data_IF_774279646232
#
_entry.id   IF_774279646232
#
_cell.length_a   1.000
_cell.length_b   1.000
_cell.length_c   1.000
_cell.angle_alpha   90.00
_cell.angle_beta   90.00
_cell.angle_gamma   90.00
#
_symmetry.space_group_name_H-M   'P 1'
#
loop_
_entity.id
_entity.type
_entity.pdbx_description
1 polymer ?
#
# COMPACT_ATOMS: atom_id res chain seq x y z
N UNK A 1 -44.44 9.83 55.60
CA UNK A 1 -44.26 10.77 54.12
C UNK A 1 -45.14 12.39 54.16
N UNK A 2 -44.18 13.17 53.96
CA UNK A 2 -44.28 13.12 52.15
C UNK A 2 -43.25 13.34 51.78
N UNK A 3 -42.96 12.45 50.55
CA UNK A 3 -42.02 13.00 49.25
C UNK A 3 -41.84 14.54 49.02
N UNK A 4 -40.39 14.58 48.70
CA UNK A 4 -39.98 15.85 47.97
C UNK A 4 -39.97 15.48 46.65
N UNK A 5 -40.64 15.41 45.68
CA UNK A 5 -41.07 15.09 44.14
C UNK A 5 -39.87 16.29 43.75
N UNK A 6 -38.71 15.97 43.12
CA UNK A 6 -37.82 16.85 42.63
C UNK A 6 -38.31 16.62 41.22
N UNK A 7 -39.19 17.35 40.69
CA UNK A 7 -39.27 17.85 38.78
C UNK A 7 -37.98 17.98 38.30
N UNK A 8 -37.36 17.84 37.54
CA UNK A 8 -36.34 17.92 36.46
C UNK A 8 -36.58 19.29 35.60
N UNK A 9 -36.75 20.64 35.99
CA UNK A 9 -36.84 21.68 35.15
C UNK A 9 -36.69 21.77 33.56
N UNK A 10 -37.32 21.68 32.60
CA UNK A 10 -37.59 21.43 31.00
C UNK A 10 -36.05 22.85 31.05
N UNK A 11 -34.97 22.56 30.73
CA UNK A 11 -34.11 23.21 30.04
C UNK A 11 -34.97 23.51 28.73
N UNK A 12 -34.74 24.65 28.30
CA UNK A 12 -35.07 25.36 26.70
C UNK A 12 -33.93 24.94 25.64
N UNK A 13 -35.07 24.22 24.70
CA UNK A 13 -33.70 23.38 23.60
C UNK A 13 -33.32 24.17 23.16
N UNK A 14 -31.74 23.92 22.46
CA UNK A 14 -30.61 24.57 22.21
C UNK A 14 -30.78 25.14 20.82
N UNK A 15 -30.30 26.53 21.27
CA UNK A 15 -30.74 27.16 20.10
C UNK A 15 -29.62 26.02 18.75
N UNK A 16 -30.61 26.63 17.35
CA UNK A 16 -30.15 26.02 16.35
C UNK A 16 -28.70 26.33 16.08
N UNK A 17 -27.39 25.72 16.04
CA UNK A 17 -25.87 26.13 15.49
C UNK A 17 -26.01 27.12 14.41
N UNK A 18 -25.15 28.12 14.58
CA UNK A 18 -25.31 29.33 13.53
C UNK A 18 -24.68 28.93 11.89
N UNK A 19 -24.78 28.97 10.88
CA UNK A 19 -24.68 28.71 9.82
C UNK A 19 -23.16 28.67 9.87
N UNK A 20 -22.38 29.67 10.25
CA UNK A 20 -21.25 29.76 10.59
C UNK A 20 -20.35 28.57 11.38
N UNK A 21 -20.71 28.50 12.65
CA UNK A 21 -20.75 27.01 13.06
C UNK A 21 -21.25 25.65 12.34
N UNK A 22 -21.78 25.52 11.39
CA UNK A 22 -21.99 23.94 10.58
C UNK A 22 -20.68 24.18 9.56
N UNK A 23 -20.93 25.52 8.94
CA UNK A 23 -19.43 25.24 7.89
C UNK A 23 -18.22 25.37 8.46
N UNK A 24 -18.12 25.90 9.45
CA UNK A 24 -16.91 25.43 10.36
C UNK A 24 -16.78 24.31 10.84
N UNK A 25 -17.96 23.28 11.28
CA UNK A 25 -17.76 21.90 11.89
C UNK A 25 -17.92 21.09 10.23
N UNK A 26 -18.35 21.58 9.42
CA UNK A 26 -18.21 21.35 7.77
C UNK A 26 -16.73 21.27 7.13
N UNK A 27 -16.01 21.70 7.58
CA UNK A 27 -14.61 22.51 7.23
C UNK A 27 -13.83 21.74 8.52
N UNK A 28 -14.13 21.76 9.38
CA UNK A 28 -13.31 21.02 10.72
C UNK A 28 -13.48 19.53 10.22
N UNK A 29 -14.74 18.66 9.97
CA UNK A 29 -15.00 17.47 9.36
C UNK A 29 -14.31 16.99 8.19
N UNK A 30 -13.75 18.02 7.32
CA UNK A 30 -12.79 18.01 5.90
C UNK A 30 -11.46 17.90 6.31
N UNK A 31 -10.99 18.79 7.74
CA UNK A 31 -9.79 18.97 7.41
C UNK A 31 -9.10 17.78 8.49
N UNK A 32 -7.73 17.69 8.15
CA UNK A 32 -7.27 16.30 8.89
C UNK A 32 -6.73 16.12 10.16
N UNK A 33 -7.04 15.46 10.79
CA UNK A 33 -7.39 15.68 12.73
C UNK A 33 -5.87 15.85 12.94
N UNK A 34 -5.23 16.80 13.65
CA UNK A 34 -3.65 16.89 13.78
C UNK A 34 -3.52 16.39 15.21
N UNK A 35 -4.23 16.30 15.79
CA UNK A 35 -4.64 15.72 17.62
C UNK A 35 -3.70 15.14 17.65
N UNK A 36 -2.96 13.80 17.04
CA UNK A 36 -2.07 13.07 17.44
C UNK A 36 -0.67 13.69 17.50
N UNK A 37 -0.79 14.71 16.89
CA UNK A 37 0.71 15.56 16.68
C UNK A 37 1.31 16.05 17.95
N UNK A 38 0.33 16.17 18.86
CA UNK A 38 0.23 16.57 20.13
C UNK A 38 1.26 15.68 21.03
N UNK A 39 1.15 14.67 20.70
CA UNK A 39 1.98 13.55 21.00
C UNK A 39 3.05 13.58 20.58
N UNK A 40 4.35 13.85 21.48
CA UNK A 40 5.33 14.40 20.72
C UNK A 40 6.61 12.79 20.40
N UNK A 41 5.95 12.12 20.97
CA UNK A 41 6.76 10.68 20.94
C UNK A 41 6.20 9.84 19.04
N UNK A 42 4.66 10.15 19.28
CA UNK A 42 3.82 10.19 17.45
C UNK A 42 4.39 10.83 16.55
N UNK A 43 5.05 12.59 16.88
CA UNK A 43 5.03 13.28 16.16
C UNK A 43 6.54 13.04 15.42
N UNK A 44 7.37 12.58 16.52
CA UNK A 44 8.97 12.02 15.93
C UNK A 44 8.86 10.86 14.99
N UNK A 45 7.81 10.07 15.31
CA UNK A 45 7.84 8.79 14.57
C UNK A 45 7.07 9.44 12.92
N UNK A 46 6.03 10.13 13.24
CA UNK A 46 5.56 10.20 11.86
C UNK A 46 6.51 11.42 11.09
N UNK A 47 7.35 12.27 11.49
CA UNK A 47 7.95 13.73 10.53
C UNK A 47 9.31 11.82 10.24
N UNK A 48 9.72 11.38 11.32
CA UNK A 48 11.05 10.72 10.30
C UNK A 48 10.41 9.08 9.95
N UNK A 49 9.44 8.75 9.67
CA UNK A 49 9.05 8.11 8.67
C UNK A 49 8.26 8.55 7.58
N UNK A 50 7.94 9.65 7.50
CA UNK A 50 7.52 10.35 6.34
C UNK A 50 8.80 10.85 5.61
N UNK A 51 9.62 11.00 5.90
CA UNK A 51 10.93 11.46 5.46
C UNK A 51 11.63 10.13 4.73
N UNK A 52 11.56 9.17 5.97
CA UNK A 52 11.92 7.95 5.28
C UNK A 52 11.56 7.94 3.99
N UNK A 53 9.64 7.49 4.38
CA UNK A 53 9.43 7.15 3.10
C UNK A 53 9.66 7.75 1.77
N UNK A 54 9.71 9.06 2.03
CA UNK A 54 10.04 9.79 0.95
C UNK A 54 11.59 9.47 0.14
N UNK A 55 12.15 9.12 0.70
CA UNK A 55 13.35 8.41 0.49
C UNK A 55 13.61 6.84 -0.08
N UNK A 56 12.75 6.25 0.51
CA UNK A 56 12.75 4.39 0.41
C UNK A 56 12.01 4.83 -1.29
N UNK A 57 11.42 5.61 -1.62
CA UNK A 57 9.98 5.67 -2.75
C UNK A 57 11.09 6.40 -3.91
N UNK A 58 12.20 6.96 -3.54
CA UNK A 58 13.71 7.66 -4.75
C UNK A 58 14.19 6.56 -4.81
N UNK A 59 14.85 6.08 -3.95
CA UNK A 59 15.44 4.49 -3.69
C UNK A 59 14.61 3.72 -5.06
N UNK A 60 13.47 3.06 -4.37
CA UNK A 60 12.58 2.37 -5.32
C UNK A 60 12.50 2.47 -6.64
N UNK A 61 12.72 4.02 -7.29
CA UNK A 61 12.87 4.70 -8.63
C UNK A 61 14.25 4.23 -9.37
N UNK A 62 15.06 4.79 -8.36
CA UNK A 62 16.23 5.03 -8.73
C UNK A 62 16.94 3.69 -9.09
N UNK A 63 16.82 2.42 -8.07
CA UNK A 63 17.32 1.29 -8.40
C UNK A 63 17.13 0.42 -9.99
N UNK A 64 15.63 0.72 -10.32
CA UNK A 64 15.38 0.24 -11.67
C UNK A 64 16.01 0.81 -12.68
N UNK A 65 15.96 2.14 -12.64
CA UNK A 65 16.96 2.94 -13.72
C UNK A 65 18.71 2.58 -13.44
N UNK A 66 19.14 2.41 -12.80
CA UNK A 66 20.50 1.93 -12.21
C UNK A 66 20.74 1.33 -13.02
N UNK A 67 20.35 -0.30 -12.88
CA UNK A 67 20.02 -1.29 -13.19
C UNK A 67 19.94 -1.32 -14.87
N UNK A 68 18.67 -0.89 -15.00
CA UNK A 68 18.76 -0.83 -16.87
C UNK A 68 19.62 0.12 -17.67
N UNK A 69 20.50 1.31 -16.89
CA UNK A 69 21.60 1.93 -17.66
C UNK A 69 22.79 1.18 -17.27
N UNK A 70 22.68 0.28 -16.48
CA UNK A 70 24.29 -0.43 -16.41
C UNK A 70 23.81 -1.66 -17.54
N UNK A 71 22.69 -2.28 -17.50
CA UNK A 71 22.48 -3.44 -18.60
C UNK A 71 21.94 -3.11 -19.75
N UNK A 72 20.97 -2.15 -20.15
CA UNK A 72 20.47 -1.64 -21.40
C UNK A 72 19.37 -3.14 -21.39
N UNK A 73 19.22 -3.76 -20.16
CA UNK A 73 18.26 -5.36 -20.33
C UNK A 73 17.04 -4.68 -19.19
N UNK A 74 15.66 -4.87 -19.65
CA UNK A 74 14.87 -4.76 -18.89
C UNK A 74 14.00 -6.13 -18.37
N UNK A 75 14.66 -7.37 -18.50
CA UNK A 75 14.72 -8.63 -17.59
C UNK A 75 15.57 -8.32 -16.28
N UNK A 76 17.28 -7.19 -16.87
CA UNK A 76 17.76 -7.00 -15.50
C UNK A 76 16.69 -6.56 -14.18
N UNK A 77 15.59 -5.49 -14.94
CA UNK A 77 14.43 -4.60 -14.32
C UNK A 77 13.88 -5.55 -13.29
N UNK A 78 13.29 -6.23 -14.47
CA UNK A 78 12.43 -6.92 -13.52
C UNK A 78 13.13 -8.67 -12.54
N UNK A 79 14.17 -8.40 -12.85
CA UNK A 79 14.89 -9.35 -11.71
C UNK A 79 14.97 -8.59 -10.74
N UNK A 80 14.84 -7.09 -10.56
CA UNK A 80 15.02 -6.43 -8.61
C UNK A 80 13.77 -6.26 -8.27
N UNK A 81 12.86 -6.86 -8.96
CA UNK A 81 11.45 -7.09 -8.64
C UNK A 81 11.35 -8.92 -8.05
N UNK A 82 11.91 -9.62 -8.81
CA UNK A 82 12.30 -10.76 -7.78
C UNK A 82 13.00 -11.01 -6.77
N UNK A 83 14.01 -10.40 -6.89
CA UNK A 83 15.03 -10.07 -5.77
C UNK A 83 14.47 -9.72 -4.27
N UNK A 84 13.64 -8.74 -4.67
CA UNK A 84 12.75 -8.14 -3.85
C UNK A 84 11.87 -8.49 -3.10
N UNK A 85 11.16 -9.80 -3.89
CA UNK A 85 10.27 -10.43 -3.46
C UNK A 85 10.48 -11.64 -2.57
N UNK A 86 11.25 -12.56 -3.01
CA UNK A 86 11.67 -13.70 -2.26
C UNK A 86 12.24 -13.08 -0.76
N UNK A 87 12.50 -12.64 -0.50
CA UNK A 87 12.95 -12.57 1.06
C UNK A 87 11.86 -11.54 1.67
N UNK A 88 11.00 -10.47 0.96
CA UNK A 88 9.91 -10.37 1.51
C UNK A 88 8.67 -11.46 1.87
N UNK A 89 8.82 -12.48 0.86
CA UNK A 89 7.69 -13.61 1.73
C UNK A 89 8.26 -14.56 2.41
N UNK A 90 9.66 -14.93 2.57
CA UNK A 90 10.30 -15.70 3.69
C UNK A 90 10.52 -14.44 4.85
N UNK A 91 10.54 -13.36 4.95
CA UNK A 91 10.61 -12.54 6.03
C UNK A 91 9.15 -12.09 6.22
N UNK A 92 8.64 -11.76 5.86
CA UNK A 92 6.83 -11.14 5.72
C UNK A 92 6.27 -12.22 6.53
N UNK A 93 6.42 -13.74 6.28
CA UNK A 93 5.88 -14.87 6.81
C UNK A 93 6.30 -15.29 8.16
N UNK A 94 7.40 -15.29 7.93
CA UNK A 94 8.54 -15.61 9.66
C UNK A 94 8.09 -14.15 10.60
N UNK A 95 7.96 -13.01 9.70
CA UNK A 95 8.44 -11.94 11.01
C UNK A 95 7.56 -11.58 11.93
N UNK A 96 6.14 -11.96 11.48
CA UNK A 96 5.06 -11.90 12.50
C UNK A 96 5.82 -12.87 14.30
N UNK A 97 6.52 -13.85 13.68
CA UNK A 97 6.70 -14.85 14.69
C UNK A 97 7.99 -14.37 15.67
N UNK A 98 8.87 -13.69 14.58
CA UNK A 98 10.36 -12.73 15.05
C UNK A 98 9.44 -11.20 15.76
N UNK A 99 8.73 -11.07 15.49
CA UNK A 99 7.99 -9.38 16.26
C UNK A 99 7.23 -9.95 17.85
N UNK A 100 7.20 -11.20 17.92
CA UNK A 100 6.40 -11.72 18.83
C UNK A 100 7.78 -12.10 19.66
N UNK A 101 8.66 -12.49 19.56
CA UNK A 101 9.94 -13.09 20.42
C UNK A 101 10.70 -12.01 20.80
N UNK A 102 10.82 -10.95 20.15
CA UNK A 102 11.86 -9.48 20.27
C UNK A 102 11.10 -8.73 21.08
N UNK A 103 11.58 -7.59 21.81
CA UNK A 103 11.33 -6.47 22.24
C UNK A 103 11.17 -5.86 20.69
N UNK A 104 10.03 -5.11 20.50
CA UNK A 104 9.27 -4.23 19.06
C UNK A 104 10.01 -3.17 19.43
N UNK A 105 10.78 -2.51 19.93
CA UNK A 105 11.53 -1.70 19.88
C UNK A 105 12.99 -1.96 19.17
N UNK A 106 13.06 -2.91 20.05
CA UNK A 106 14.89 -3.43 19.86
C UNK A 106 15.01 -4.10 17.84
N UNK A 107 13.55 -4.61 17.52
CA UNK A 107 13.42 -5.46 16.51
C UNK A 107 13.12 -4.19 15.48
N UNK A 108 12.55 -3.39 15.30
CA UNK A 108 12.43 -2.47 15.11
C UNK A 108 13.67 -1.29 14.77
N UNK A 109 14.28 -0.77 15.46
CA UNK A 109 15.72 0.17 15.58
C UNK A 109 16.67 -1.41 14.64
N UNK A 110 16.69 -2.52 14.71
CA UNK A 110 18.11 -3.48 14.32
C UNK A 110 17.23 -3.81 12.78
N UNK A 111 16.15 -3.83 12.15
CA UNK A 111 15.73 -3.19 10.88
C UNK A 111 15.79 -1.68 10.22
N UNK A 112 15.41 -1.17 10.80
CA UNK A 112 15.93 0.11 10.63
C UNK A 112 17.44 0.29 10.28
N UNK A 113 18.28 0.02 11.07
CA UNK A 113 19.67 -0.15 11.03
C UNK A 113 19.48 -0.76 10.07
N UNK A 114 19.25 -2.08 9.54
CA UNK A 114 19.86 -2.63 8.37
C UNK A 114 19.64 -2.12 7.18
N UNK A 115 18.54 -1.84 7.02
CA UNK A 115 18.09 -0.70 5.82
C UNK A 115 18.48 0.42 5.70
N UNK A 116 19.14 1.28 6.75
CA UNK A 116 19.96 2.19 6.70
C UNK A 116 21.38 1.93 5.98
N UNK A 117 21.76 0.84 6.76
CA UNK A 117 23.61 0.31 5.58
C UNK A 117 23.46 -0.38 4.39
N UNK A 118 22.28 -0.90 4.25
CA UNK A 118 21.68 -0.89 2.85
C UNK A 118 21.46 0.41 1.87
N UNK A 119 21.18 1.69 2.73
CA UNK A 119 20.80 2.89 1.44
C UNK A 119 21.98 3.17 1.86
N UNK A 120 23.42 2.92 2.85
CA UNK A 120 24.85 3.48 2.40
C UNK A 120 25.29 2.71 1.84
N UNK A 121 25.49 1.34 1.39
CA UNK A 121 25.77 0.75 0.54
C UNK A 121 26.11 0.76 -0.90
N UNK A 122 24.29 1.09 -1.21
CA UNK A 122 23.88 2.10 -2.33
C UNK A 122 24.71 3.45 -2.49
N UNK A 123 24.79 4.00 -1.40
CA UNK A 123 25.40 5.43 -2.06
C UNK A 123 27.00 5.13 -2.19
N UNK A 124 27.17 4.29 -1.46
CA UNK A 124 28.74 3.75 -2.05
C UNK A 124 29.03 3.36 -2.96
N UNK A 125 28.63 1.86 -3.27
CA UNK A 125 28.91 1.49 -4.70
C UNK A 125 28.54 2.40 -5.67
N UNK A 126 27.48 3.43 -5.74
CA UNK A 126 27.22 4.70 -6.35
C UNK A 126 28.66 5.35 -6.43
N UNK A 127 28.71 5.95 -5.48
CA UNK A 127 30.02 7.06 -5.60
C UNK A 127 31.83 6.23 -5.49
N UNK A 128 31.91 5.08 -5.50
CA UNK A 128 32.58 4.57 -6.05
C UNK A 128 32.97 3.46 -7.42
N UNK A 129 31.50 3.99 -8.07
CA UNK A 129 30.89 3.33 -9.18
C UNK A 129 31.65 2.09 -9.41
N UNK A 130 31.09 0.99 -8.90
CA UNK A 130 31.57 -0.21 -8.79
C UNK A 130 30.65 -1.14 -9.62
N UNK A 131 29.36 -0.28 -10.54
CA UNK A 131 29.29 -0.86 -12.19
C UNK A 131 28.25 -2.45 -11.50
N UNK A 132 28.38 -3.08 -10.18
CA UNK A 132 27.78 -4.26 -10.34
C UNK A 132 26.54 -4.39 -9.99
N UNK A 133 25.70 -4.96 -10.95
CA UNK A 133 24.30 -5.55 -10.89
C UNK A 133 23.69 -6.73 -10.05
N UNK A 134 24.95 -7.88 -9.84
CA UNK A 134 24.56 -8.50 -8.73
C UNK A 134 24.84 -7.94 -7.20
N UNK A 135 25.26 -6.89 -6.86
CA UNK A 135 26.15 -6.68 -5.64
C UNK A 135 24.23 -5.26 -5.77
N UNK A 136 24.23 -4.60 -6.50
CA UNK A 136 22.86 -3.86 -5.99
C UNK A 136 21.45 -4.92 -6.10
N UNK A 137 21.48 -6.45 -6.79
CA UNK A 137 20.13 -7.20 -6.51
C UNK A 137 20.43 -7.88 -5.17
N UNK A 138 21.41 -7.94 -4.44
CA UNK A 138 21.52 -8.75 -3.26
C UNK A 138 21.14 -7.81 -2.51
N UNK A 139 21.94 -5.95 -2.67
CA UNK A 139 21.38 -5.35 -1.58
C UNK A 139 19.92 -4.88 -1.49
N UNK A 140 19.12 -4.89 -2.18
CA UNK A 140 17.69 -4.81 -2.92
C UNK A 140 16.99 -6.21 -2.29
N UNK A 141 17.48 -7.31 -2.08
CA UNK A 141 16.97 -8.30 -1.46
C UNK A 141 17.24 -8.35 0.26
N UNK A 142 18.11 -7.84 1.11
CA UNK A 142 18.39 -7.61 2.05
C UNK A 142 17.39 -6.21 2.49
N UNK A 143 17.50 -4.98 1.64
CA UNK A 143 16.59 -4.11 1.87
C UNK A 143 15.21 -4.59 1.86
N UNK A 144 14.37 -5.86 1.32
CA UNK A 144 12.83 -6.14 1.03
C UNK A 144 12.90 -7.08 2.23
N UNK A 145 13.83 -7.89 2.85
CA UNK A 145 13.24 -8.42 4.07
C UNK A 145 13.39 -7.68 5.37
N UNK A 146 14.49 -6.56 5.60
CA UNK A 146 14.36 -5.32 6.55
C UNK A 146 13.00 -5.18 6.17
N UNK A 147 12.35 -4.62 5.34
CA UNK A 147 11.20 -4.04 5.43
C UNK A 147 10.29 -5.05 5.98
N UNK A 148 10.28 -5.98 5.50
CA UNK A 148 9.07 -6.84 5.96
C UNK A 148 9.20 -7.33 7.64
N UNK A 149 9.83 -7.23 8.11
CA UNK A 149 10.25 -7.31 9.37
C UNK A 149 10.12 -5.34 10.00
N UNK A 150 10.54 -4.73 9.75
CA UNK A 150 9.85 -3.41 10.18
C UNK A 150 8.93 -2.94 10.20
N UNK A 151 7.71 -3.29 8.91
CA UNK A 151 6.71 -3.77 9.05
C UNK A 151 5.70 -3.89 10.27
N UNK A 152 6.18 -5.15 10.59
CA UNK A 152 5.40 -6.57 11.65
C UNK A 152 5.75 -5.33 12.47
N UNK A 153 6.94 -5.05 12.77
CA UNK A 153 6.80 -4.46 14.51
C UNK A 153 6.09 -2.79 14.22
N UNK A 154 5.82 -2.27 12.85
CA UNK A 154 5.34 -0.86 13.32
C UNK A 154 3.58 -0.72 13.25
N UNK A 155 3.21 -1.91 12.66
CA UNK A 155 1.83 -1.86 13.13
C UNK A 155 1.49 -2.44 14.56
N UNK A 156 2.03 -2.32 15.36
CA UNK A 156 2.35 -2.85 16.46
C UNK A 156 2.53 -1.87 17.63
N UNK A 157 3.37 -0.38 17.55
CA UNK A 157 3.98 0.31 17.58
C UNK A 157 2.98 1.39 18.01
N UNK A 158 2.16 1.64 16.77
CA UNK A 158 1.24 3.06 16.71
C UNK A 158 0.09 3.33 17.86
N UNK A 159 -0.51 2.01 17.86
CA UNK A 159 -1.59 1.86 18.94
C UNK A 159 -0.54 1.82 19.87
N UNK A 160 0.17 1.78 20.56
CA UNK A 160 0.62 1.94 21.87
C UNK A 160 1.21 3.08 22.31
N UNK A 161 1.45 4.22 21.74
CA UNK A 161 2.11 4.84 21.54
C UNK A 161 1.07 6.41 21.33
N UNK A 162 -0.15 6.09 21.12
CA UNK A 162 -1.06 6.96 20.75
C UNK A 162 -2.38 6.59 22.11
N UNK A 163 -3.45 7.43 22.55
CA UNK A 163 -4.60 7.33 23.18
C UNK A 163 -5.34 6.52 22.33
N UNK A 164 -6.20 5.72 22.97
CA UNK A 164 -7.15 4.99 22.07
C UNK A 164 -8.35 5.81 21.07
N UNK A 165 -8.87 6.57 21.63
CA UNK A 165 -9.28 8.15 20.83
C UNK A 165 -9.00 8.41 19.48
N UNK A 166 -7.53 8.69 19.69
CA UNK A 166 -6.73 9.01 18.95
C UNK A 166 -5.98 8.11 17.76
N UNK A 167 -6.15 6.47 17.85
CA UNK A 167 -5.76 6.08 16.97
C UNK A 167 -6.19 6.04 15.59
N UNK A 168 -7.54 6.35 15.26
CA UNK A 168 -8.08 6.17 13.89
C UNK A 168 -7.19 7.73 13.39
N UNK A 169 -7.29 8.97 13.70
CA UNK A 169 -6.63 9.86 13.44
C UNK A 169 -5.42 9.99 13.04
N UNK A 170 -4.20 9.27 14.18
CA UNK A 170 -3.01 8.66 14.23
C UNK A 170 -2.84 7.94 12.57
N UNK A 171 -3.74 6.67 12.16
CA UNK A 171 -3.61 6.19 11.17
C UNK A 171 -3.83 7.11 9.73
N UNK A 172 -4.82 7.82 10.04
CA UNK A 172 -4.96 8.81 9.04
C UNK A 172 -4.03 9.44 8.62
N UNK A 173 -3.26 10.01 9.26
CA UNK A 173 -2.57 10.98 9.47
C UNK A 173 -0.62 10.00 9.08
N UNK A 174 -0.80 8.87 9.33
CA UNK A 174 0.07 8.08 8.63
C UNK A 174 0.07 7.56 7.12
N UNK A 175 -1.07 7.34 7.22
CA UNK A 175 -1.67 7.06 5.52
C UNK A 175 -1.68 8.45 4.52
N UNK A 176 -2.18 9.91 4.98
CA UNK A 176 -1.82 10.69 4.13
C UNK A 176 -0.21 10.83 3.73
N UNK A 177 0.40 11.13 5.23
CA UNK A 177 2.14 10.91 5.17
C UNK A 177 2.70 10.39 3.96
N UNK A 178 2.57 8.75 3.98
CA UNK A 178 2.47 7.85 3.10
C UNK A 178 2.09 8.00 1.67
N UNK A 179 0.76 8.60 1.59
CA UNK A 179 0.08 9.01 0.14
C UNK A 179 1.23 10.07 -0.54
N UNK A 180 1.12 11.26 -0.02
CA UNK A 180 2.42 12.02 -0.08
C UNK A 180 3.77 11.89 -0.91
N UNK A 181 4.54 10.73 0.53
CA UNK A 181 6.06 10.49 -0.14
C UNK A 181 5.59 9.02 -1.49
N UNK A 182 4.72 8.30 -1.65
CA UNK A 182 3.99 7.66 -2.90
C UNK A 182 4.00 8.34 -4.15
N UNK A 183 3.91 10.02 -4.47
CA UNK A 183 3.53 10.92 -4.66
C UNK A 183 5.05 11.81 -5.10
N UNK A 184 5.33 12.20 -4.32
CA UNK A 184 7.02 12.53 -4.27
C UNK A 184 8.31 12.06 -4.30
N UNK A 185 7.97 11.03 -3.88
CA UNK A 185 9.48 10.35 -3.86
C UNK A 185 9.87 10.02 -5.45
N UNK A 186 9.31 9.53 -6.22
CA UNK A 186 9.24 9.76 -7.98
C UNK A 186 10.09 10.79 -8.77
N UNK A 187 8.99 11.60 -8.45
CA UNK A 187 9.12 13.15 -8.92
C UNK A 187 10.42 13.41 -8.44
N UNK A 188 10.75 13.77 -7.08
CA UNK A 188 12.12 13.58 -6.84
C UNK A 188 13.42 13.02 -7.02
N UNK A 189 13.07 11.57 -7.39
CA UNK A 189 14.13 10.68 -8.45
C UNK A 189 14.64 11.23 -9.20
N UNK A 190 12.95 11.40 -10.32
CA UNK A 190 13.13 11.84 -11.32
C UNK A 190 14.51 12.74 -11.84
N UNK A 191 14.11 14.17 -10.95
CA UNK A 191 15.31 15.24 -10.57
C UNK A 191 16.18 14.60 -10.80
N UNK A 192 16.65 14.21 -9.36
CA UNK A 192 17.65 13.81 -8.79
C UNK A 192 18.46 13.16 -9.76
N UNK A 193 18.23 11.70 -10.41
CA UNK A 193 18.91 11.08 -11.60
C UNK A 193 19.08 11.88 -12.35
N UNK A 194 18.68 12.72 -13.33
CA UNK A 194 19.14 13.70 -14.22
C UNK A 194 20.11 14.55 -13.75
N UNK A 195 20.42 15.03 -12.80
CA UNK A 195 21.27 15.50 -12.05
C UNK A 195 23.20 14.87 -13.01
N UNK A 196 24.26 15.48 -12.70
CA UNK A 196 25.17 14.53 -12.55
C UNK A 196 25.56 13.97 -11.38
N UNK A 197 26.34 12.44 -11.74
CA UNK A 197 25.95 11.55 -11.23
C UNK A 197 24.88 11.78 -10.27
N UNK A 198 23.82 11.90 -10.82
CA UNK A 198 21.95 11.95 -10.15
C UNK A 198 22.30 10.51 -9.14
N UNK A 199 22.30 9.63 -9.41
CA UNK A 199 22.70 7.74 -8.66
C UNK A 199 23.01 8.39 -7.01
N UNK A 200 24.09 8.95 -7.12
CA UNK A 200 24.88 9.45 -5.65
C UNK A 200 23.82 10.34 -4.99
N UNK A 201 23.60 11.38 -5.30
CA UNK A 201 22.06 12.36 -5.29
C UNK A 201 20.92 11.53 -4.51
N UNK A 202 20.63 10.62 -5.53
CA UNK A 202 19.55 10.13 -5.10
C UNK A 202 19.45 9.21 -3.67
N UNK A 203 20.89 8.12 -3.85
CA UNK A 203 20.89 7.33 -2.62
C UNK A 203 21.35 8.14 -1.43
N UNK A 204 21.93 9.60 -1.62
CA UNK A 204 22.52 10.58 -0.50
C UNK A 204 21.38 11.36 -0.08
N UNK A 205 20.27 11.89 -0.70
CA UNK A 205 19.03 11.86 0.00
C UNK A 205 18.31 10.88 0.53
N UNK A 206 18.01 9.29 -0.31
CA UNK A 206 17.76 8.68 1.19
C UNK A 206 18.73 8.35 1.99
N UNK A 207 19.59 8.40 1.90
CA UNK A 207 20.12 7.82 3.07
C UNK A 207 20.10 9.52 4.81
N UNK A 208 20.11 10.46 4.34
CA UNK A 208 19.66 11.35 4.51
C UNK A 208 18.53 11.57 5.53
N UNK A 209 17.22 11.44 4.49
CA UNK A 209 15.99 11.20 4.87
C UNK A 209 15.56 9.95 5.94
N UNK A 210 16.29 9.05 5.95
CA UNK A 210 16.23 7.74 6.46
C UNK A 210 17.15 7.70 7.76
N UNK A 211 18.10 8.83 8.26
CA UNK A 211 18.61 9.25 9.24
C UNK A 211 17.93 10.00 10.49
N UNK A 212 16.48 10.55 9.98
CA UNK A 212 15.67 11.43 10.43
C UNK A 212 14.45 10.00 11.20
N UNK A 213 14.51 8.87 10.57
CA UNK A 213 13.91 7.83 10.86
C UNK A 213 14.84 6.82 11.74
N UNK A 214 15.61 6.85 11.79
CA UNK A 214 16.44 6.04 12.88
C UNK A 214 16.54 7.12 14.16
N UNK A 215 16.94 8.55 14.05
CA UNK A 215 16.59 8.88 15.34
C UNK A 215 15.42 8.85 15.93
N UNK A 216 14.41 9.17 15.21
CA UNK A 216 12.88 8.50 15.53
C UNK A 216 13.11 7.32 16.66
N UNK A 217 13.15 6.32 15.84
CA UNK A 217 13.50 5.01 16.61
C UNK A 217 14.16 5.21 17.77
N UNK A 218 15.30 5.99 17.72
CA UNK A 218 16.05 5.97 18.70
C UNK A 218 15.82 6.39 19.88
N UNK A 219 14.89 7.11 19.85
CA UNK A 219 13.62 7.60 20.90
C UNK A 219 12.35 7.38 21.33
N UNK A 220 12.22 6.49 21.24
CA UNK A 220 11.17 5.58 21.29
C UNK A 220 11.15 4.72 22.45
N UNK A 221 10.04 4.69 23.28
CA UNK A 221 10.30 3.89 24.68
C UNK A 221 10.37 2.28 24.30
N UNK A 222 11.04 1.70 25.04
CA UNK A 222 10.98 0.12 25.08
C UNK A 222 9.17 -0.15 25.25
N UNK A 223 8.94 -1.40 24.39
CA UNK A 223 7.20 -1.82 23.88
C UNK A 223 7.58 -2.96 24.29
N UNK A 224 7.77 -3.58 25.51
CA UNK A 224 7.90 -4.79 25.70
C UNK A 224 6.55 -5.50 25.40
N UNK A 225 6.89 -7.10 24.79
CA UNK A 225 5.48 -8.08 24.51
C UNK A 225 5.07 -8.20 25.92
N UNK A 226 3.59 -7.57 26.20
CA UNK A 226 2.62 -8.04 26.75
C UNK A 226 2.13 -9.41 26.37
N UNK A 227 2.34 -10.36 27.02
CA UNK A 227 2.52 -11.61 26.97
C UNK A 227 0.72 -12.17 26.71
N UNK A 228 0.08 -12.56 25.54
CA UNK A 228 -0.90 -13.08 24.98
C UNK A 228 -1.72 -12.82 24.24
N UNK A 229 -1.90 -13.85 23.51
CA UNK A 229 -2.38 -14.07 22.39
C UNK A 229 -1.43 -14.66 20.89
N UNK A 230 -1.06 -15.67 21.34
CA UNK A 230 -0.08 -16.23 20.10
C UNK A 230 -0.84 -16.25 18.76
N UNK A 231 -0.74 -15.81 17.42
CA UNK A 231 -1.16 -15.58 16.41
C UNK A 231 -0.36 -16.49 16.02
N UNK A 232 -0.48 -17.83 16.40
CA UNK A 232 -0.61 -19.60 15.76
C UNK A 232 -1.05 -18.96 14.55
N UNK A 233 0.11 -18.70 13.72
CA UNK A 233 -0.38 -18.51 12.38
C UNK A 233 0.97 -18.64 11.32
N UNK A 234 1.61 -19.12 11.28
CA UNK A 234 2.65 -19.47 10.40
C UNK A 234 1.97 -20.15 9.25
N UNK A 235 2.64 -20.48 8.03
CA UNK A 235 2.67 -21.47 6.92
C UNK A 235 1.03 -22.07 6.74
N UNK A 236 0.93 -22.97 7.65
CA UNK A 236 -0.52 -23.18 8.41
C UNK A 236 -1.59 -22.58 8.38
N UNK A 237 -1.69 -21.09 8.25
CA UNK A 237 -2.82 -20.45 8.33
C UNK A 237 -2.86 -19.80 7.29
N UNK A 238 -1.63 -19.57 6.77
CA UNK A 238 -1.87 -18.92 5.09
C UNK A 238 -2.42 -20.44 4.45
N UNK A 239 -1.75 -21.16 4.71
CA UNK A 239 -2.44 -22.79 3.68
C UNK A 239 -4.54 -22.69 4.34
N UNK A 240 -4.90 -23.00 5.56
CA UNK A 240 -5.94 -22.11 5.55
C UNK A 240 -6.51 -21.22 4.99
N UNK A 241 -6.29 -20.27 4.90
CA UNK A 241 -6.67 -18.81 4.00
C UNK A 241 -6.47 -19.38 2.66
N UNK A 242 -5.66 -19.81 1.82
CA UNK A 242 -5.49 -20.37 0.58
C UNK A 242 -6.69 -21.30 0.61
N UNK A 243 -7.19 -22.16 1.05
CA UNK A 243 -8.25 -23.80 0.92
C UNK A 243 -9.19 -22.89 0.86
N UNK A 244 -9.46 -21.77 1.89
CA UNK A 244 -10.60 -21.46 2.18
C UNK A 244 -10.90 -20.45 0.83
N UNK A 245 -10.11 -19.65 0.40
CA UNK A 245 -10.24 -18.87 -1.05
C UNK A 245 -10.77 -19.57 -1.75
N UNK A 246 -10.01 -21.11 -2.35
CA UNK A 246 -10.19 -21.57 -3.05
C UNK A 246 -11.66 -22.33 -3.41
N UNK A 247 -12.29 -22.48 -2.23
CA UNK A 247 -13.71 -22.95 -1.44
C UNK A 247 -15.03 -21.86 -1.92
N UNK A 248 -14.34 -20.67 -2.10
CA UNK A 248 -15.40 -19.57 -1.87
C UNK A 248 -15.15 -18.86 -3.51
N UNK A 249 -16.42 -19.38 -4.18
CA UNK A 249 -15.93 -18.68 -6.08
C UNK A 249 -15.86 -17.23 -6.40
N UNK A 250 -16.61 -16.42 -5.45
CA UNK A 250 -16.37 -15.03 -5.12
C UNK A 250 -15.34 -14.28 -5.17
N UNK A 251 -14.63 -15.18 -4.04
CA UNK A 251 -13.56 -14.94 -3.05
C UNK A 251 -11.88 -15.06 -4.65
N UNK A 252 -12.08 -16.54 -4.62
CA UNK A 252 -11.38 -16.87 -5.93
C UNK A 252 -11.67 -16.17 -6.81
N UNK A 253 -12.05 -15.81 -7.51
CA UNK A 253 -12.31 -14.86 -8.50
C UNK A 253 -12.25 -13.29 -8.23
N UNK A 254 -12.15 -13.01 -6.86
CA UNK A 254 -11.47 -11.16 -6.69
C UNK A 254 -10.00 -11.47 -6.29
N UNK A 255 -9.47 -12.45 -6.42
CA UNK A 255 -8.08 -13.11 -6.11
C UNK A 255 -7.30 -13.23 -7.50
N UNK A 256 -8.60 -13.71 -8.35
CA UNK A 256 -8.02 -14.13 -10.05
C UNK A 256 -7.67 -13.08 -10.51
N UNK A 257 -9.04 -11.84 -10.45
CA UNK A 257 -8.71 -10.54 -11.48
C UNK A 257 -7.30 -9.79 -10.70
N UNK A 258 -7.31 -9.72 -9.52
CA UNK A 258 -6.39 -8.93 -8.99
C UNK A 258 -4.69 -9.40 -9.62
N UNK A 259 -4.49 -10.92 -9.42
CA UNK A 259 -3.50 -11.72 -9.78
C UNK A 259 -3.10 -11.22 -11.16
N UNK A 260 -3.94 -11.17 -12.10
CA UNK A 260 -4.28 -11.29 -13.51
C UNK A 260 -3.73 -9.67 -13.50
N UNK A 261 -4.16 -8.62 -13.12
CA UNK A 261 -3.90 -7.01 -13.09
C UNK A 261 -2.28 -6.97 -12.57
N UNK A 262 -1.89 -7.59 -11.43
CA UNK A 262 -0.78 -7.21 -11.06
C UNK A 262 0.64 -7.73 -12.04
N UNK A 263 0.08 -9.18 -12.14
CA UNK A 263 1.01 -9.64 -13.00
C UNK A 263 0.77 -9.18 -14.50
N UNK A 264 0.00 -9.23 -15.17
CA UNK A 264 -0.30 -9.21 -16.81
C UNK A 264 -0.17 -7.28 -16.95
N UNK A 265 -0.48 -6.73 -16.50
CA UNK A 265 -0.58 -5.02 -16.61
C UNK A 265 -0.17 -4.14 -15.88
N UNK A 266 1.29 -4.90 -14.75
CA UNK A 266 2.09 -3.79 -14.16
C UNK A 266 3.05 -3.67 -14.90
N UNK A 267 3.59 -2.03 -15.63
CA UNK A 267 4.25 -1.27 -16.32
C UNK A 267 5.42 -1.31 -15.69
N UNK A 268 5.76 -1.02 -14.21
CA UNK A 268 7.22 0.08 -14.05
C UNK A 268 7.90 -0.77 -14.04
N UNK A 269 8.34 -2.31 -14.00
CA UNK A 269 9.84 -2.82 -14.60
C UNK A 269 10.46 -2.18 -16.13
N UNK A 270 9.54 -1.34 -17.04
CA UNK A 270 9.41 -1.13 -18.15
C UNK A 270 9.70 0.76 -18.13
N UNK A 271 9.06 1.44 -17.27
CA UNK A 271 9.57 3.01 -17.48
C UNK A 271 10.71 3.41 -17.31
N UNK A 272 12.09 2.63 -17.29
CA UNK A 272 13.38 2.92 -17.76
C UNK A 272 13.46 3.02 -18.78
N UNK A 273 13.18 1.71 -19.62
CA UNK A 273 13.11 1.91 -20.59
C UNK A 273 12.11 2.88 -21.58
N UNK A 274 11.38 2.98 -21.57
CA UNK A 274 10.43 3.71 -22.18
C UNK A 274 11.39 5.07 -21.99
N UNK A 275 11.20 5.18 -20.57
CA UNK A 275 11.84 6.69 -20.80
C UNK A 275 13.51 7.08 -21.84
N UNK A 276 14.35 6.32 -21.60
CA UNK A 276 15.44 6.03 -22.79
C UNK A 276 14.87 6.00 -23.81
N UNK A 277 13.54 4.99 -24.65
CA UNK A 277 13.49 4.60 -25.65
C UNK A 277 12.45 5.46 -26.57
N UNK A 278 11.67 6.17 -25.46
CA UNK A 278 10.44 6.54 -26.27
C UNK A 278 10.45 8.04 -26.15
N UNK A 279 10.93 8.90 -24.93
CA UNK A 279 10.10 9.93 -24.11
C UNK A 279 11.29 10.65 -24.30
N UNK A 280 12.77 10.22 -24.26
CA UNK A 280 13.76 11.06 -23.42
C UNK A 280 14.32 11.13 -22.49
N UNK A 281 13.07 11.03 -21.43
CA UNK A 281 13.13 10.96 -19.89
C UNK A 281 12.17 10.80 -19.00
N UNK A 282 11.54 11.51 -17.92
CA UNK A 282 10.40 11.55 -17.47
C UNK A 282 10.21 10.40 -16.60
N UNK A 283 10.83 9.94 -16.18
CA UNK A 283 10.83 8.50 -15.52
C UNK A 283 10.13 8.85 -13.70
N UNK A 284 10.46 9.72 -13.44
CA UNK A 284 9.58 9.95 -12.31
C UNK A 284 8.77 10.51 -12.35
N UNK A 285 8.24 11.16 -13.52
CA UNK A 285 6.83 11.59 -13.88
C UNK A 285 5.66 9.87 -14.11
N UNK A 286 6.36 8.89 -14.69
CA UNK A 286 5.97 7.76 -15.23
C UNK A 286 5.52 7.40 -13.52
N UNK A 287 6.39 7.39 -13.12
CA UNK A 287 5.86 6.32 -11.40
C UNK A 287 5.07 6.97 -10.63
N UNK A 288 5.32 8.45 -10.71
CA UNK A 288 4.58 9.36 -10.00
C UNK A 288 3.02 9.21 -10.28
N UNK A 289 2.77 9.35 -11.94
CA UNK A 289 1.60 9.16 -12.42
C UNK A 289 0.60 8.33 -11.69
N UNK A 290 0.75 7.17 -11.66
CA UNK A 290 0.11 6.11 -11.12
C UNK A 290 -0.50 6.50 -9.39
N UNK A 291 0.72 6.79 -8.91
CA UNK A 291 0.21 7.71 -7.55
C UNK A 291 -0.63 9.00 -7.63
N UNK A 292 -0.29 10.02 -8.34
CA UNK A 292 -1.03 10.68 -8.25
C UNK A 292 -2.71 10.42 -8.66
N UNK A 293 -2.91 9.45 -9.72
CA UNK A 293 -4.25 9.54 -10.52
C UNK A 293 -5.18 8.43 -9.46
N UNK A 294 -4.35 7.65 -8.50
CA UNK A 294 -4.75 6.78 -7.02
C UNK A 294 -5.06 8.00 -5.77
N UNK A 295 -4.53 8.70 -5.82
CA UNK A 295 -4.72 9.94 -4.67
C UNK A 295 -5.93 11.07 -4.71
N UNK A 296 -5.76 11.89 -6.09
CA UNK A 296 -6.76 11.70 -6.47
C UNK A 296 -8.26 11.43 -6.91
N UNK A 297 -7.82 9.80 -7.20
CA UNK A 297 -9.44 9.15 -6.85
C UNK A 297 -9.93 8.97 -5.54
N UNK A 298 -8.84 8.86 -4.30
CA UNK A 298 -8.94 8.45 -3.02
C UNK A 298 -9.89 9.94 -2.53
N UNK A 299 -9.37 11.06 -3.21
CA UNK A 299 -10.32 12.25 -2.63
C UNK A 299 -11.51 12.56 -3.23
N UNK A 300 -12.11 12.37 -4.31
CA UNK A 300 -13.43 11.71 -4.91
C UNK A 300 -14.13 10.77 -4.85
N UNK A 301 -13.62 9.72 -3.49
CA UNK A 301 -14.07 8.40 -3.62
C UNK A 301 -15.62 8.19 -3.50
N UNK A 302 -16.18 9.71 -2.56
CA UNK A 302 -17.75 9.37 -1.86
C UNK A 302 -18.78 8.75 -2.87
N UNK A 303 -18.54 8.24 -4.05
CA UNK A 303 -19.80 7.43 -4.68
C UNK A 303 -19.29 5.85 -4.41
N UNK A 304 -18.02 5.64 -4.02
CA UNK A 304 -17.47 4.04 -4.09
C UNK A 304 -18.56 3.33 -3.35
N UNK A 305 -18.93 3.81 -2.17
CA UNK A 305 -19.68 3.17 -1.46
C UNK A 305 -21.46 3.36 -1.70
N UNK A 306 -21.73 3.90 -2.22
CA UNK A 306 -23.28 3.95 -2.65
C UNK A 306 -23.03 2.52 -4.11
N UNK A 307 -22.41 1.70 -4.86
CA UNK A 307 -22.31 1.06 -5.45
C UNK A 307 -22.83 -0.72 -4.98
N UNK A 308 -24.12 -1.30 -4.98
CA UNK A 308 -24.24 -2.49 -4.70
C UNK A 308 -24.15 -3.29 -5.22
N UNK A 309 -23.53 -2.98 -6.50
CA UNK A 309 -22.87 -4.62 -7.58
C UNK A 309 -21.61 -4.63 -7.38
N UNK A 310 -20.67 -4.82 -6.22
CA UNK A 310 -19.48 -4.79 -5.80
C UNK A 310 -18.53 -5.43 -6.61
N UNK A 311 -19.00 -6.90 -7.20
CA UNK A 311 -18.34 -8.01 -8.42
C UNK A 311 -18.56 -7.33 -9.73
N UNK A 312 -19.28 -6.66 -10.06
CA UNK A 312 -19.29 -5.74 -11.35
C UNK A 312 -18.84 -4.46 -11.07
N UNK A 313 -18.18 -4.10 -10.69
CA UNK A 313 -17.63 -2.85 -10.33
C UNK A 313 -15.99 -3.17 -10.53
N UNK A 314 -16.06 -3.68 -9.39
CA UNK A 314 -14.14 -4.48 -9.42
C UNK A 314 -13.29 -4.86 -10.92
N UNK A 315 -14.97 -6.05 -11.65
CA UNK A 315 -14.36 -6.20 -13.14
C UNK A 315 -14.51 -5.00 -14.17
N UNK A 316 -15.05 -4.03 -13.92
CA UNK A 316 -15.11 -2.87 -14.63
C UNK A 316 -13.74 -2.22 -14.11
N UNK A 317 -13.48 -1.85 -13.02
CA UNK A 317 -12.47 -1.18 -12.52
C UNK A 317 -11.26 -1.91 -13.05
N UNK A 318 -10.85 -3.20 -12.99
CA UNK A 318 -9.78 -3.68 -13.43
C UNK A 318 -9.55 -3.32 -15.02
N UNK A 319 -10.75 -4.16 -15.84
CA UNK A 319 -11.08 -3.34 -16.93
C UNK A 319 -10.57 -2.25 -17.48
N UNK A 320 -10.56 -0.97 -16.75
CA UNK A 320 -10.48 0.74 -16.99
C UNK A 320 -8.65 0.75 -16.79
N UNK A 321 -8.49 0.06 -15.70
CA UNK A 321 -7.14 -0.21 -15.24
C UNK A 321 -6.01 -1.03 -16.68
N UNK A 322 -6.54 -2.15 -16.95
CA UNK A 322 -6.04 -2.96 -17.94
C UNK A 322 -5.79 -2.04 -19.15
N UNK A 323 -6.80 -1.38 -19.81
CA UNK A 323 -7.16 -0.42 -20.86
C UNK A 323 -6.23 0.82 -21.08
N UNK A 324 -6.42 1.56 -19.78
CA UNK A 324 -5.73 2.26 -19.54
C UNK A 324 -3.87 2.26 -19.78
N UNK A 325 -3.37 0.89 -18.54
CA UNK A 325 -2.26 0.97 -19.37
C UNK A 325 -1.58 0.65 -20.49
N UNK A 326 -2.69 -0.79 -21.53
CA UNK A 326 -2.50 -0.75 -22.89
C UNK A 326 -2.51 0.37 -24.00
N UNK A 327 -3.28 1.62 -23.44
CA UNK A 327 -3.17 2.68 -24.08
C UNK A 327 -1.73 3.54 -23.72
N UNK A 328 -1.06 3.87 -23.02
CA UNK A 328 -0.32 4.00 -22.14
C UNK A 328 0.94 3.55 -22.99
N UNK A 329 1.14 2.14 -23.09
CA UNK A 329 2.01 1.92 -24.21
C UNK A 329 1.74 1.67 -25.68
N UNK A 330 0.76 2.85 -26.26
CA UNK A 330 0.84 2.75 -27.41
C UNK A 330 1.32 4.79 -27.79
N UNK A 331 1.18 5.73 -26.85
CA UNK A 331 1.37 6.79 -26.92
C UNK A 331 3.02 7.17 -27.15
N UNK A 332 3.36 8.55 -27.60
CA UNK A 332 4.86 8.85 -27.66
C UNK A 332 5.00 9.75 -27.04
N UNK A 333 3.78 10.55 -26.44
CA UNK A 333 4.16 11.61 -25.90
C UNK A 333 3.91 11.24 -24.00
N UNK A 334 4.86 12.31 -23.58
CA UNK A 334 5.19 11.61 -21.88
C UNK A 334 4.03 12.07 -21.50
N UNK A 335 3.76 13.17 -21.55
CA UNK A 335 2.48 13.96 -21.02
C UNK A 335 1.10 12.93 -20.87
N UNK A 336 0.75 12.81 -22.24
CA UNK A 336 -0.47 11.51 -22.81
C UNK A 336 -0.22 10.31 -22.11
N UNK A 337 0.90 9.77 -21.48
CA UNK A 337 1.07 8.55 -21.21
C UNK A 337 0.83 9.24 -19.70
N UNK A 338 1.45 9.69 -19.52
CA UNK A 338 1.05 10.00 -17.90
C UNK A 338 -0.38 10.03 -17.46
N UNK A 339 -1.01 10.86 -18.04
CA UNK A 339 -2.66 11.23 -17.87
C UNK A 339 -2.98 9.51 -17.57
N UNK A 340 -2.54 8.89 -19.06
CA UNK A 340 -3.63 7.71 -19.06
C UNK A 340 -2.61 6.83 -17.82
N UNK A 341 -1.58 6.93 -17.10
CA UNK A 341 -1.04 6.15 -15.99
C UNK A 341 -1.91 6.46 -15.02
N UNK A 342 -2.17 8.05 -14.78
CA UNK A 342 -2.91 8.50 -13.75
C UNK A 342 -4.36 7.96 -13.73
N UNK A 343 -4.79 7.46 -14.69
CA UNK A 343 -6.35 7.11 -15.08
C UNK A 343 -6.17 5.63 -14.53
N UNK A 344 -5.31 4.57 -14.85
CA UNK A 344 -5.41 3.43 -14.43
C UNK A 344 -4.54 3.51 -12.91
N UNK A 345 -4.22 4.32 -11.87
CA UNK A 345 -3.95 4.31 -10.77
C UNK A 345 -5.14 5.16 -10.25
N UNK A 346 -5.94 5.47 -10.88
CA UNK A 346 -7.31 5.93 -10.39
C UNK A 346 -8.19 4.77 -10.32
N UNK A 347 -8.48 4.09 -11.52
CA UNK A 347 -9.18 2.61 -11.54
C UNK A 347 -8.27 1.68 -10.49
N UNK A 348 -7.45 1.19 -10.47
CA UNK A 348 -6.44 0.56 -9.32
C UNK A 348 -7.25 0.83 -7.54
N UNK A 349 -7.56 2.44 -7.29
CA UNK A 349 -7.97 2.40 -6.08
C UNK A 349 -9.08 2.19 -5.94
N UNK A 350 -9.86 2.68 -6.77
CA UNK A 350 -11.53 1.62 -7.05
C UNK A 350 -11.50 0.08 -6.96
N UNK A 351 -11.08 -0.33 -7.66
CA UNK A 351 -10.79 -1.88 -7.47
C UNK A 351 -9.82 -2.39 -6.03
N UNK A 352 -8.83 -2.07 -5.23
CA UNK A 352 -8.42 -2.16 -4.19
C UNK A 352 -9.57 -2.08 -3.05
N UNK A 353 -10.45 -1.01 -2.66
CA UNK A 353 -11.24 -0.67 -2.09
C UNK A 353 -12.54 -1.93 -2.38
N UNK A 354 -12.87 -1.81 -3.51
CA UNK A 354 -13.64 -3.34 -3.74
C UNK A 354 -13.32 -4.52 -3.07
N UNK A 355 -11.69 -5.27 -3.40
CA UNK A 355 -11.82 -5.78 -2.95
C UNK A 355 -11.68 -6.00 -1.64
N UNK A 356 -10.80 -5.28 -0.83
CA UNK A 356 -10.83 -4.96 0.41
C UNK A 356 -12.20 -5.30 1.04
N UNK A 357 -12.97 -4.56 0.95
CA UNK A 357 -14.33 -4.79 1.16
C UNK A 357 -14.89 -5.73 0.62
N UNK A 358 -14.98 -7.22 -0.30
CA UNK A 358 -15.33 -8.04 -0.67
C UNK A 358 -14.49 -9.21 0.36
N UNK A 359 -13.23 -9.10 0.54
CA UNK A 359 -12.90 -9.92 1.87
C UNK A 359 -13.57 -9.64 2.69
N UNK A 360 -13.17 -8.16 3.50
CA UNK A 360 -14.14 -8.34 4.94
C UNK A 360 -15.18 -8.95 4.97
N UNK A 361 -16.46 -8.46 4.05
CA UNK A 361 -17.52 -8.80 4.32
C UNK A 361 -18.08 -10.18 4.07
N UNK A 362 -17.21 -11.07 3.35
CA UNK A 362 -17.25 -12.86 2.73
C UNK A 362 -16.33 -13.04 4.27
N UNK A 363 -15.40 -12.56 5.00
CA UNK A 363 -14.51 -13.23 5.74
C UNK A 363 -15.43 -13.80 6.79
N UNK A 364 -15.73 -15.00 7.87
CA UNK A 364 -15.85 -15.22 9.09
C UNK A 364 -14.93 -14.49 9.96
N UNK A 365 -15.56 -14.08 11.13
CA UNK A 365 -14.15 -13.71 12.29
C UNK A 365 -13.36 -14.04 12.42
N UNK A 366 -13.15 -14.84 12.59
CA UNK A 366 -12.04 -16.14 12.79
C UNK A 366 -11.24 -16.25 11.96
N UNK A 367 -11.65 -15.85 10.45
CA UNK A 367 -10.68 -16.20 9.55
C UNK A 367 -10.55 -14.95 8.53
N UNK A 368 -10.78 -13.78 9.64
CA UNK A 368 -10.18 -12.37 8.92
C UNK A 368 -8.95 -12.04 9.33
N UNK A 369 -8.14 -12.36 10.18
CA UNK A 369 -6.50 -12.25 9.99
C UNK A 369 -5.72 -12.85 9.27
N UNK A 370 -6.38 -14.42 9.03
CA UNK A 370 -5.47 -15.38 7.85
C UNK A 370 -5.91 -14.65 6.42
N UNK A 371 -7.10 -14.50 6.21
CA UNK A 371 -7.26 -13.95 5.03
C UNK A 371 -6.79 -12.23 4.67
N UNK A 372 -6.50 -11.48 5.74
CA UNK A 372 -5.78 -10.62 5.62
C UNK A 372 -4.10 -10.73 5.29
N UNK A 373 -3.62 -11.84 6.18
CA UNK A 373 -1.80 -11.84 5.87
C UNK A 373 -1.89 -12.54 3.98
N UNK A 374 -2.55 -13.73 3.57
CA UNK A 374 -2.93 -13.83 2.16
C UNK A 374 -2.93 -12.65 1.59
N UNK A 375 -3.76 -11.94 1.65
CA UNK A 375 -4.22 -10.52 0.86
C UNK A 375 -2.96 -9.71 1.00
N UNK A 376 -1.81 -9.53 1.94
CA UNK A 376 -0.87 -8.91 2.70
C UNK A 376 0.33 -9.35 1.03
N UNK A 377 0.20 -10.82 1.02
CA UNK A 377 1.24 -11.59 0.18
C UNK A 377 1.40 -11.47 -1.23
N UNK A 378 -0.30 -11.56 -1.39
CA UNK A 378 -0.64 -11.11 -2.63
C UNK A 378 -0.28 -9.63 -3.76
N UNK A 379 -0.94 -8.85 -2.61
CA UNK A 379 -0.56 -7.62 -2.75
C UNK A 379 1.03 -6.85 -2.85
N UNK A 380 1.53 -7.49 -2.07
CA UNK A 380 2.81 -6.99 -1.97
C UNK A 380 3.97 -7.86 -3.60
N UNK A 381 3.27 -9.11 -3.35
CA UNK A 381 3.81 -9.94 -4.40
C UNK A 381 3.73 -9.92 -5.75
N UNK A 382 2.15 -9.68 -6.01
CA UNK A 382 1.99 -9.78 -7.21
C UNK A 382 2.94 -8.72 -8.09
N UNK A 383 2.72 -7.39 -8.09
CA UNK A 383 3.41 -6.48 -8.61
C UNK A 383 5.17 -6.97 -9.10
N UNK A 384 5.38 -7.62 -7.92
CA UNK A 384 6.81 -7.91 -7.72
C UNK A 384 6.85 -9.40 -9.60
N UNK A 385 5.64 -10.05 -9.60
CA UNK A 385 6.09 -11.13 -10.04
C UNK A 385 5.72 -10.55 -11.50
N UNK A 386 4.51 -9.58 -11.97
CA UNK A 386 4.41 -8.13 -12.86
C UNK A 386 5.85 -7.64 -13.17
N UNK A 387 6.84 -7.28 -12.76
CA UNK A 387 8.08 -6.32 -12.77
C UNK A 387 8.59 -7.83 -13.17
N UNK A 388 9.16 -9.14 -12.92
CA UNK A 388 10.38 -10.28 -13.65
C UNK A 388 9.08 -10.12 -15.00
N UNK A 389 7.89 -10.44 -15.00
CA UNK A 389 6.70 -11.11 -16.39
C UNK A 389 7.75 -10.11 -17.54
N UNK A 390 7.28 -8.71 -17.01
CA UNK A 390 6.97 -7.30 -18.11
C UNK A 390 8.47 -6.98 -18.55
N UNK A 391 10.04 -7.24 -17.40
CA UNK A 391 11.15 -7.38 -17.78
C UNK A 391 11.59 -8.53 -18.62
N UNK A 392 11.34 -9.94 -19.07
CA UNK A 392 11.30 -10.62 -19.57
C UNK A 392 11.09 -10.33 -20.88
N UNK A 393 9.42 -10.61 -20.50
CA UNK A 393 8.46 -10.01 -22.18
C UNK A 393 9.16 -8.82 -23.11
N UNK A 394 9.48 -7.64 -22.56
CA UNK A 394 10.21 -6.81 -22.78
C UNK A 394 11.38 -7.29 -23.74
N UNK A 395 12.16 -8.19 -23.12
CA UNK A 395 13.43 -8.82 -23.61
C UNK A 395 13.26 -9.42 -24.48
N UNK A 396 11.93 -10.42 -24.48
CA UNK A 396 11.87 -11.26 -25.80
C UNK A 396 10.93 -10.46 -26.68
N UNK A 397 10.44 -9.36 -26.50
CA UNK A 397 9.33 -9.09 -27.76
C UNK A 397 9.55 -7.63 -27.85
N UNK A 398 10.11 -7.30 -27.14
CA UNK A 398 10.13 -5.65 -27.36
C UNK A 398 9.21 -5.06 -26.28
N UNK A 399 9.74 -3.78 -26.28
CA UNK A 399 8.94 -2.65 -25.49
C UNK A 399 7.59 -2.79 -25.46
N UNK A 400 7.04 -2.24 -26.70
CA UNK A 400 5.62 -2.36 -27.31
C UNK A 400 4.62 -3.01 -27.16
N UNK A 401 4.90 -4.62 -27.41
CA UNK A 401 4.41 -6.00 -27.29
C UNK A 401 4.30 -6.45 -25.49
N UNK A 402 5.36 -5.79 -24.88
CA UNK A 402 5.41 -6.35 -23.67
C UNK A 402 4.36 -5.44 -22.94
N UNK A 403 4.30 -4.28 -22.95
CA UNK A 403 3.60 -2.84 -22.70
C UNK A 403 2.25 -3.73 -22.81
N UNK A 404 1.73 -3.21 -24.08
CA UNK A 404 0.47 -3.05 -24.59
C UNK A 404 -0.36 -4.82 -24.67
N UNK A 405 0.33 -5.59 -25.53
CA UNK A 405 0.15 -6.68 -25.44
C UNK A 405 -0.49 -7.66 -24.38
N UNK A 406 0.27 -7.14 -23.02
CA UNK A 406 0.02 -7.94 -21.86
C UNK A 406 -1.05 -7.29 -20.95
N UNK A 407 -0.99 -6.41 -21.27
CA UNK A 407 -2.36 -5.00 -21.07
C UNK A 407 -3.56 -5.66 -21.17
N UNK A 408 -3.98 -5.74 -23.04
CA UNK A 408 -4.96 -6.03 -23.43
C UNK A 408 -5.13 -8.06 -23.42
N UNK A 409 -3.84 -8.55 -22.77
CA UNK A 409 -4.45 -10.10 -22.42
C UNK A 409 -5.10 -10.03 -20.90
N UNK A 410 -4.75 -9.10 -20.07
CA UNK A 410 -5.09 -9.01 -18.70
C UNK A 410 -6.44 -8.63 -19.08
N UNK A 411 -7.19 -7.89 -19.83
CA UNK A 411 -8.23 -7.41 -20.19
C UNK A 411 -9.09 -7.84 -21.08
N UNK A 412 -8.29 -8.60 -21.75
CA UNK A 412 -9.09 -10.39 -22.11
C UNK A 412 -9.74 -11.33 -21.01
N UNK A 413 -8.56 -11.73 -20.22
CA UNK A 413 -9.01 -12.68 -18.92
C UNK A 413 -9.63 -12.01 -17.86
N UNK A 414 -9.96 -10.78 -17.39
CA UNK A 414 -10.50 -10.29 -16.49
C UNK A 414 -12.00 -10.41 -16.97
N UNK A 415 -12.61 -10.22 -18.83
CA UNK A 415 -13.49 -9.85 -18.85
C UNK A 415 -14.32 -10.97 -19.11
N UNK A 416 -13.09 -12.14 -19.64
CA UNK A 416 -13.66 -13.76 -19.99
C UNK A 416 -14.26 -14.19 -18.53
N UNK A 417 -13.03 -13.81 -17.57
CA UNK A 417 -13.45 -14.76 -16.23
C UNK A 417 -14.92 -14.14 -15.98
N UNK A 418 -14.89 -12.71 -15.79
CA UNK A 418 -16.11 -12.18 -15.29
C UNK A 418 -17.26 -12.42 -16.13
N UNK A 419 -17.42 -12.60 -17.22
CA UNK A 419 -18.43 -13.62 -18.05
C UNK A 419 -18.56 -14.80 -17.66
N UNK A 420 -17.35 -15.80 -17.63
CA UNK A 420 -17.72 -17.29 -17.33
C UNK A 420 -18.07 -17.76 -15.81
N UNK A 421 -17.50 -16.53 -14.75
CA UNK A 421 -18.00 -16.92 -13.53
C UNK A 421 -19.35 -15.87 -12.68
N UNK A 422 -20.71 -16.38 -13.64
CA UNK A 422 -21.70 -15.82 -13.27
C UNK A 422 -22.37 -15.55 -11.54
N UNK A 423 -21.69 -16.32 -10.64
CA UNK A 423 -21.78 -16.59 -9.41
C UNK A 423 -21.27 -14.51 -8.57
N UNK A 424 -19.70 -14.46 -9.51
CA UNK A 424 -19.40 -13.01 -9.43
C UNK A 424 -19.79 -11.94 -9.63
N UNK A 425 -20.24 -11.90 -10.85
CA UNK A 425 -20.76 -10.78 -11.76
C UNK A 425 -22.43 -10.43 -11.25
N UNK A 426 -23.05 -11.46 -10.11
CA UNK A 426 -23.76 -11.13 -9.47
C UNK A 426 -23.83 -10.95 -7.83
N UNK A 427 -22.40 -10.92 -7.81
CA UNK A 427 -22.76 -10.72 -6.34
C UNK A 427 -23.16 -8.76 -5.88
N UNK A 428 -23.92 -8.40 -5.19
CA UNK A 428 -24.17 -7.77 -4.56
C UNK A 428 -24.43 -7.73 -2.82
N UNK A 429 -24.10 -6.73 -2.47
CA UNK A 429 -24.00 -6.60 -0.88
C UNK A 429 -24.95 -6.90 -0.47
N UNK A 430 -25.41 -7.92 0.64
CA UNK A 430 -26.42 -7.96 1.78
C UNK A 430 -26.18 -6.23 2.29
N UNK A 431 -27.68 -5.75 2.22
CA UNK A 431 -28.23 -4.33 2.91
C UNK A 431 -28.04 -5.56 4.83
N UNK A 432 -27.13 -4.27 5.32
CA UNK A 432 -26.77 -4.45 6.94
C UNK A 432 -28.36 -4.28 7.57
N UNK A 433 -28.70 -5.98 8.00
CA UNK A 433 -29.56 -5.99 8.90
C UNK A 433 -29.11 -5.16 10.26
N UNK A 434 -30.82 -3.96 10.42
CA UNK A 434 -30.59 -3.48 11.49
C UNK A 434 -30.54 -4.75 12.78
N UNK A 435 -29.02 -4.04 13.51
CA UNK A 435 -29.23 -4.73 14.85
C UNK A 435 -30.17 -4.40 16.07
N UNK A 436 -30.88 -5.83 16.00
CA UNK A 436 -31.50 -5.63 16.86
C UNK A 436 -31.63 -5.24 18.11
N UNK A 437 -32.23 -3.84 18.78
CA UNK A 437 -32.33 -3.43 19.85
C UNK A 437 -31.80 -3.91 20.94
N UNK A 438 -30.36 -3.78 21.63
CA UNK A 438 -29.42 -4.63 22.86
C UNK A 438 -31.23 -4.93 23.88
N UNK A 439 -31.82 -6.12 24.18
CA UNK A 439 -32.47 -6.16 24.99
C UNK A 439 -31.50 -5.95 26.53
N UNK A 440 -32.20 -5.00 26.87
CA UNK A 440 -31.75 -4.60 28.39
C UNK A 440 -32.09 -5.95 29.02
N UNK A 441 -31.32 -6.41 29.99
CA UNK A 441 -31.74 -7.63 30.83
C UNK A 441 -32.55 -7.14 31.58
N UNK A 442 -34.00 -7.75 31.42
CA UNK A 442 -35.22 -7.19 32.54
C UNK A 442 -34.34 -7.70 34.03
N UNK A 443 -34.30 -7.17 35.01
CA UNK A 443 -34.27 -6.96 36.60
C UNK A 443 -34.95 -7.95 37.29
N UNK A 444 -34.53 -8.91 37.33
CA UNK A 444 -35.60 -10.25 38.05
C UNK A 444 -35.17 -9.68 39.12
N UNK A 445 -36.81 -9.06 39.65
CA UNK A 445 -37.05 -9.51 40.96
C UNK A 445 -37.76 -10.60 41.34
N UNK A 446 -36.81 -11.38 41.98
CA UNK A 446 -37.44 -11.91 43.42
C UNK A 446 -37.78 -11.88 44.95
N UNK A 447 -39.07 -12.03 44.90
CA UNK A 447 -39.57 -11.76 46.38
C UNK A 447 -39.01 -11.49 47.05
#
# INVERSE_FOLDING_TARGET
>A
MPETSHTPRDLPPAAPPTLRARLASGLRGVALDTRPLAVPVFRRLVIGQGAAFVGTMVTGVTIPVQVYALTRSSLAVGMTGLAGLVPLVVFGLYGGAIADRFDRRTLYLASASVTWAVTLALLFQALADLRSVPLVLALVAVQAGAFAVSSAARGAIIPRIVPTPLIPAANTLYFTVGNVGQVAGPLVAGVLISLPNGYCWAYGADAVLFSLLLYSALRLPSVMPTGSGAVVGGLRSVFDGLRFIAAAPVLWMSFAVDIAAMTLAMPTALFPAAAHLRYGGGVGLLYSAIAIGSVAAGLFSGWIGRVRRQGRALAVAVTAWAAAIALAGTVHQLLAAAVLLAAAGAADLVSSVYRQTILQTYAPDAMRGRLQGVFTVVVAGGPRLGDLRAGAMASATGLGVAWTGSALLCMVVVIAGALLVRPFWRYTVAPAQPTPPATCPEAAHQP
#
